data_IF_037963277265
#
_entry.id   IF_037963277265
#
_cell.length_a   1.000
_cell.length_b   1.000
_cell.length_c   1.000
_cell.angle_alpha   90.00
_cell.angle_beta   90.00
_cell.angle_gamma   90.00
#
_symmetry.space_group_name_H-M   'P 1'
#
loop_
_entity.id
_entity.type
_entity.pdbx_description
1 polymer ?
#
# COMPACT_ATOMS: atom_id res chain seq x y z
N UNK A 1 20.43 -8.19 5.19
CA UNK A 1 20.97 -7.57 4.12
C UNK A 1 21.57 -6.14 4.93
N UNK A 2 22.96 -5.99 5.07
CA UNK A 2 23.40 -4.77 6.23
C UNK A 2 24.38 -3.88 4.31
N UNK A 3 23.92 -3.39 3.90
CA UNK A 3 24.54 -2.50 3.14
C UNK A 3 25.86 -1.96 3.81
N UNK A 4 26.95 -2.53 3.06
CA UNK A 4 28.38 -1.70 3.25
C UNK A 4 28.60 -0.59 2.41
N UNK A 5 29.05 0.60 3.16
CA UNK A 5 29.25 1.40 2.36
C UNK A 5 30.58 1.61 2.81
N UNK A 6 31.13 1.15 1.56
CA UNK A 6 33.27 1.39 1.83
C UNK A 6 33.39 2.61 2.15
N UNK A 7 33.96 3.16 3.47
CA UNK A 7 35.16 3.96 3.71
C UNK A 7 35.01 4.40 5.11
N UNK A 8 34.39 3.93 6.22
CA UNK A 8 34.87 4.39 7.35
C UNK A 8 35.38 3.27 8.50
N UNK A 9 36.68 4.20 8.69
CA UNK A 9 37.71 3.64 9.61
C UNK A 9 37.23 2.42 10.56
N UNK A 10 36.11 2.89 11.41
CA UNK A 10 34.97 2.16 12.36
C UNK A 10 33.57 1.91 12.04
N UNK A 11 33.21 0.85 12.27
CA UNK A 11 31.69 0.72 11.61
C UNK A 11 31.03 1.63 12.77
N UNK A 12 30.03 2.46 12.14
CA UNK A 12 29.36 2.83 12.65
C UNK A 12 27.87 2.25 13.43
N UNK A 13 27.83 0.71 13.25
CA UNK A 13 26.94 0.23 13.58
C UNK A 13 28.05 -0.98 14.38
N UNK A 14 27.81 -0.92 15.70
CA UNK A 14 28.65 -1.51 16.61
C UNK A 14 27.40 -3.06 17.36
N UNK A 15 26.38 -2.59 16.86
CA UNK A 15 25.17 -3.10 17.50
C UNK A 15 24.41 -4.00 16.51
N UNK A 16 24.60 -5.44 17.45
CA UNK A 16 24.43 -6.40 16.30
C UNK A 16 23.05 -6.89 16.00
N UNK A 17 21.85 -7.27 15.52
CA UNK A 17 20.17 -7.57 15.98
C UNK A 17 19.83 -8.91 15.31
N UNK A 18 19.72 -9.42 16.09
CA UNK A 18 20.08 -10.94 16.07
C UNK A 18 18.01 -11.16 15.64
N UNK A 19 17.81 -11.76 14.32
CA UNK A 19 16.63 -11.90 13.70
C UNK A 19 16.63 -13.45 13.56
N UNK A 20 15.60 -14.02 14.38
CA UNK A 20 15.64 -15.59 13.83
C UNK A 20 14.25 -16.34 13.93
N UNK A 21 13.86 -16.88 12.74
CA UNK A 21 12.39 -17.48 13.10
C UNK A 21 12.51 -17.90 14.19
N UNK A 22 11.20 -17.73 14.75
CA UNK A 22 10.57 -18.69 16.12
C UNK A 22 10.56 -20.07 15.25
N UNK A 23 11.50 -20.76 16.24
CA UNK A 23 11.73 -22.67 15.72
C UNK A 23 10.35 -23.07 16.19
N UNK A 24 9.79 -23.12 15.43
CA UNK A 24 8.26 -24.05 15.62
C UNK A 24 8.59 -25.12 15.05
N UNK A 25 8.83 -26.03 15.59
CA UNK A 25 9.60 -27.36 15.13
C UNK A 25 8.22 -27.64 15.09
N UNK A 26 8.63 -28.03 13.36
CA UNK A 26 6.85 -28.67 13.18
C UNK A 26 7.40 -29.97 13.44
N UNK A 27 6.73 -30.10 14.81
CA UNK A 27 6.79 -31.42 15.49
C UNK A 27 5.40 -32.40 14.89
N UNK A 28 5.45 -33.01 13.99
CA UNK A 28 4.49 -34.08 13.41
C UNK A 28 3.04 -33.02 13.05
N UNK A 29 3.00 -33.57 11.54
CA UNK A 29 1.65 -32.86 10.55
C UNK A 29 0.40 -33.98 10.74
N UNK A 30 0.41 -34.50 12.30
CA UNK A 30 -0.09 -35.28 12.65
C UNK A 30 0.75 -36.37 12.73
N UNK A 31 1.07 -37.83 13.60
CA UNK A 31 2.17 -38.67 13.22
C UNK A 31 2.28 -39.05 12.53
N UNK A 32 3.41 -39.82 12.05
CA UNK A 32 3.93 -40.03 10.49
C UNK A 32 3.11 -41.11 10.24
N UNK A 33 2.75 -42.32 11.04
CA UNK A 33 1.94 -43.50 10.95
C UNK A 33 0.60 -43.29 11.38
N UNK A 34 -0.67 -43.41 10.20
CA UNK A 34 -1.87 -43.68 11.18
C UNK A 34 -2.11 -44.66 12.10
N UNK A 35 -2.94 -44.38 12.94
CA UNK A 35 -3.18 -45.99 13.82
C UNK A 35 -3.92 -47.12 13.38
N UNK A 36 -4.28 -48.10 13.96
CA UNK A 36 -4.99 -49.08 13.04
C UNK A 36 -6.34 -48.38 12.89
N UNK A 37 -6.58 -48.56 11.41
CA UNK A 37 -7.94 -48.02 10.75
C UNK A 37 -8.08 -47.22 10.55
N UNK A 38 -6.66 -46.88 10.06
CA UNK A 38 -6.30 -45.66 8.41
C UNK A 38 -6.33 -44.11 9.38
N UNK A 39 -6.68 -44.06 10.69
CA UNK A 39 -7.54 -42.67 11.33
C UNK A 39 -5.94 -41.82 12.25
N UNK A 40 -5.80 -40.75 11.57
CA UNK A 40 -4.84 -40.00 12.57
C UNK A 40 -5.30 -39.57 13.51
N UNK A 41 -4.50 -39.59 15.00
CA UNK A 41 -4.63 -38.59 15.92
C UNK A 41 -4.44 -36.82 15.71
N UNK A 42 -5.07 -36.61 16.46
CA UNK A 42 -4.67 -34.99 16.23
C UNK A 42 -3.89 -34.61 17.41
N UNK A 43 -2.79 -34.28 17.34
CA UNK A 43 -1.61 -33.64 17.53
C UNK A 43 -1.39 -32.45 18.32
N UNK A 44 -1.62 -31.78 19.00
CA UNK A 44 -1.16 -30.28 19.33
C UNK A 44 -2.42 -29.27 18.42
N UNK A 45 -2.95 -28.58 19.35
CA UNK A 45 -3.99 -27.49 17.97
C UNK A 45 -2.48 -26.01 17.55
N UNK A 46 -2.76 -25.54 17.10
CA UNK A 46 -2.41 -24.03 16.21
C UNK A 46 -3.59 -22.99 17.10
N UNK A 47 -4.04 -23.11 17.87
CA UNK A 47 -4.86 -22.44 18.87
C UNK A 47 -5.39 -22.72 19.84
N UNK A 48 -5.21 -22.43 21.07
CA UNK A 48 -5.67 -23.38 22.61
C UNK A 48 -5.59 -21.92 23.25
N UNK A 49 -6.67 -21.86 24.13
CA UNK A 49 -7.16 -21.23 25.07
C UNK A 49 -6.99 -19.90 24.77
N UNK A 50 -7.10 -19.22 23.12
CA UNK A 50 -7.16 -18.28 22.36
C UNK A 50 -5.58 -17.48 22.41
N UNK A 51 -4.73 -18.35 22.11
CA UNK A 51 -3.38 -18.62 22.41
C UNK A 51 -2.73 -19.27 21.37
N UNK A 52 -2.10 -18.50 20.37
CA UNK A 52 -1.33 -19.43 18.75
C UNK A 52 -0.05 -19.94 19.55
N UNK A 53 0.91 -20.74 19.16
CA UNK A 53 2.07 -21.08 18.94
C UNK A 53 3.09 -19.79 18.44
N UNK A 54 3.94 -19.88 19.53
CA UNK A 54 4.79 -18.29 19.06
C UNK A 54 4.43 -16.81 20.18
N UNK A 55 2.89 -17.16 20.74
CA UNK A 55 2.63 -15.72 21.02
C UNK A 55 3.65 -15.32 22.13
N UNK A 56 3.98 -14.13 22.37
CA UNK A 56 5.05 -13.53 23.48
C UNK A 56 3.39 -13.83 24.39
N UNK A 57 4.41 -13.85 25.89
CA UNK A 57 3.28 -13.82 26.87
C UNK A 57 4.59 -13.35 28.20
N UNK A 58 4.38 -12.72 29.29
CA UNK A 58 4.89 -12.47 30.39
C UNK A 58 4.15 -13.40 31.29
N UNK A 59 4.91 -14.28 31.40
CA UNK A 59 4.80 -15.02 32.67
C UNK A 59 5.13 -14.66 34.45
N UNK A 60 4.05 -14.36 35.14
CA UNK A 60 4.41 -14.13 36.31
C UNK A 60 6.10 -15.09 37.23
N UNK A 61 6.10 -15.91 36.76
CA UNK A 61 7.54 -17.06 37.64
C UNK A 61 8.62 -16.59 36.10
N UNK A 62 8.57 -16.70 35.11
CA UNK A 62 9.43 -16.71 34.00
C UNK A 62 9.63 -15.84 33.23
N UNK A 63 8.89 -14.36 34.01
CA UNK A 63 9.43 -13.33 32.70
C UNK A 63 8.59 -13.71 31.22
N UNK A 64 9.82 -12.88 30.47
CA UNK A 64 9.37 -12.75 28.64
C UNK A 64 9.69 -14.25 28.15
N UNK A 65 8.46 -14.71 27.95
CA UNK A 65 8.54 -16.48 27.12
C UNK A 65 7.62 -16.03 25.69
N UNK A 66 7.57 -17.69 25.06
CA UNK A 66 7.07 -17.80 23.76
C UNK A 66 6.11 -19.03 24.32
N UNK A 67 4.91 -18.90 23.82
CA UNK A 67 4.29 -20.44 23.67
C UNK A 67 4.63 -21.30 22.73
N UNK A 68 5.04 -22.18 23.60
CA UNK A 68 5.20 -23.50 23.02
C UNK A 68 4.02 -24.69 22.28
N UNK A 69 3.49 -24.51 22.76
CA UNK A 69 2.27 -25.44 22.70
C UNK A 69 1.19 -25.62 23.53
N UNK A 70 0.18 -26.45 23.93
CA UNK A 70 -0.68 -26.28 24.83
C UNK A 70 -1.28 -28.23 24.69
N UNK A 71 -1.19 -28.61 26.12
CA UNK A 71 -1.59 -29.97 26.77
C UNK A 71 -3.67 -29.90 26.54
N UNK A 72 -4.16 -30.52 25.73
CA UNK A 72 -5.76 -30.40 26.07
C UNK A 72 -6.46 -31.17 27.04
N UNK A 73 -5.51 -32.33 27.47
CA UNK A 73 -5.99 -32.90 28.85
C UNK A 73 -5.84 -32.73 29.99
N UNK A 74 -4.59 -31.69 30.15
CA UNK A 74 -4.02 -31.36 31.71
C UNK A 74 -4.24 -29.77 31.55
N UNK A 75 -4.81 -29.49 30.50
CA UNK A 75 -5.25 -27.82 30.26
C UNK A 75 -4.20 -27.29 30.55
N UNK A 76 -2.83 -27.28 29.91
CA UNK A 76 -1.66 -26.51 30.47
C UNK A 76 -0.79 -26.22 29.45
N UNK A 77 -0.09 -24.81 29.11
CA UNK A 77 0.71 -24.39 28.20
C UNK A 77 2.58 -24.51 28.57
N UNK A 78 2.94 -25.14 27.73
CA UNK A 78 4.18 -25.38 27.01
C UNK A 78 4.94 -24.08 27.06
N UNK A 79 6.01 -23.51 28.34
CA UNK A 79 6.57 -21.96 27.75
C UNK A 79 8.12 -22.34 27.18
N UNK A 80 8.59 -21.54 26.55
CA UNK A 80 9.96 -21.37 26.37
C UNK A 80 10.60 -19.99 26.15
N UNK A 81 11.64 -20.28 26.51
CA UNK A 81 12.59 -19.11 26.74
C UNK A 81 12.82 -17.77 25.50
N UNK A 82 12.18 -16.64 25.86
CA UNK A 82 12.33 -15.92 24.06
C UNK A 82 13.37 -15.48 23.45
N UNK A 83 14.69 -15.84 24.40
CA UNK A 83 15.92 -15.68 23.38
C UNK A 83 16.31 -17.40 23.16
N UNK A 84 16.54 -18.01 23.93
CA UNK A 84 17.20 -19.46 23.78
C UNK A 84 16.50 -20.61 22.96
N UNK A 85 15.31 -20.08 22.90
CA UNK A 85 14.28 -21.17 22.38
C UNK A 85 13.95 -22.46 23.54
N UNK A 86 14.65 -22.85 24.61
CA UNK A 86 14.74 -23.45 25.50
C UNK A 86 13.39 -24.04 26.20
N UNK A 87 12.43 -24.80 26.48
CA UNK A 87 11.82 -25.16 27.06
C UNK A 87 11.77 -24.94 28.55
N UNK A 88 11.00 -24.17 29.42
CA UNK A 88 10.95 -23.79 31.03
C UNK A 88 10.17 -24.68 31.65
N UNK A 89 8.87 -24.86 30.69
CA UNK A 89 7.88 -26.11 31.57
C UNK A 89 6.74 -26.48 30.56
N UNK A 90 6.20 -27.40 30.98
CA UNK A 90 4.85 -27.79 30.28
C UNK A 90 3.62 -27.84 30.94
N UNK A 91 3.73 -27.18 32.00
CA UNK A 91 2.72 -27.13 32.98
C UNK A 91 2.16 -26.00 33.72
N UNK A 92 2.37 -24.62 32.68
CA UNK A 92 2.11 -22.99 32.87
C UNK A 92 0.49 -23.50 32.69
N UNK A 93 -0.16 -22.85 33.38
CA UNK A 93 -1.82 -21.92 33.40
C UNK A 93 -1.85 -20.65 32.44
N UNK A 94 -3.11 -20.72 32.02
CA UNK A 94 -3.20 -19.67 31.06
C UNK A 94 -3.25 -18.79 31.61
N UNK A 95 -4.11 -18.40 32.78
CA UNK A 95 -4.43 -17.48 33.55
C UNK A 95 -2.64 -16.46 34.76
N UNK A 96 -1.39 -17.28 34.28
CA UNK A 96 0.03 -16.75 34.48
C UNK A 96 0.49 -16.29 33.42
N UNK A 97 -0.47 -16.29 32.23
CA UNK A 97 0.13 -16.11 30.72
C UNK A 97 -0.31 -14.35 30.54
N UNK A 98 0.39 -13.45 30.66
CA UNK A 98 -0.06 -12.46 30.34
C UNK A 98 0.27 -11.94 28.91
N UNK A 99 -0.85 -12.12 28.02
CA UNK A 99 -0.56 -12.15 26.38
C UNK A 99 -0.11 -10.61 26.33
N UNK A 100 1.00 -10.69 25.42
CA UNK A 100 2.09 -9.12 24.65
C UNK A 100 1.46 -9.17 23.29
N UNK A 101 1.71 -10.17 22.15
CA UNK A 101 1.67 -10.46 21.29
C UNK A 101 1.93 -11.69 20.39
N UNK A 102 1.71 -11.80 19.33
CA UNK A 102 2.06 -12.80 18.64
C UNK A 102 3.12 -12.76 17.64
N UNK A 103 4.09 -13.62 17.74
CA UNK A 103 5.39 -13.29 16.67
C UNK A 103 5.60 -14.32 15.75
N UNK A 104 5.88 -14.39 14.43
CA UNK A 104 6.38 -15.24 13.72
C UNK A 104 7.99 -15.51 14.03
N UNK A 105 8.67 -14.02 14.58
CA UNK A 105 9.85 -13.82 14.34
C UNK A 105 10.78 -13.54 15.68
N UNK A 106 11.79 -14.18 16.30
CA UNK A 106 12.31 -13.29 17.47
C UNK A 106 13.30 -12.31 16.90
N UNK A 107 13.10 -11.22 17.88
CA UNK A 107 13.91 -10.29 17.09
C UNK A 107 14.80 -9.51 18.69
N UNK A 108 16.18 -9.48 18.78
CA UNK A 108 16.72 -9.13 20.28
C UNK A 108 18.33 -8.74 19.70
N UNK A 109 18.53 -8.03 20.54
CA UNK A 109 20.05 -7.06 20.20
C UNK A 109 21.38 -8.04 20.85
N UNK A 110 22.00 -8.35 20.16
CA UNK A 110 23.40 -9.25 20.65
C UNK A 110 23.63 -7.84 21.54
N UNK A 111 24.10 -8.17 23.27
CA UNK A 111 24.81 -7.78 23.98
C UNK A 111 26.17 -8.48 23.59
N UNK A 112 26.93 -7.62 23.75
CA UNK A 112 28.70 -8.42 23.56
C UNK A 112 29.11 -8.61 24.93
N UNK A 113 29.00 -9.75 25.05
CA UNK A 113 29.31 -10.75 26.33
C UNK A 113 30.38 -10.93 26.72
N UNK A 114 31.33 -10.62 28.35
CA UNK A 114 32.52 -10.80 28.37
C UNK A 114 32.69 -12.24 27.77
N UNK A 115 34.39 -12.27 27.18
CA UNK A 115 34.96 -13.21 26.31
C UNK A 115 35.62 -14.11 27.71
N UNK A 116 34.78 -15.69 27.47
CA UNK A 116 34.90 -16.22 28.56
C UNK A 116 36.31 -17.47 27.77
N UNK A 117 36.78 -16.99 28.40
CA UNK A 117 38.39 -18.49 28.25
C UNK A 117 37.24 -19.69 28.41
N UNK A 118 37.78 -20.53 27.74
CA UNK A 118 37.18 -21.55 27.52
C UNK A 118 38.53 -22.59 28.80
N UNK A 119 37.60 -23.26 29.88
CA UNK A 119 38.04 -24.57 30.69
C UNK A 119 36.87 -24.93 31.10
N UNK A 120 36.88 -26.15 30.71
CA UNK A 120 35.91 -27.42 31.15
C UNK A 120 35.04 -27.52 32.53
N UNK A 121 33.95 -27.98 32.49
CA UNK A 121 33.34 -28.63 33.57
C UNK A 121 31.75 -27.83 33.52
N UNK A 122 31.14 -28.94 33.75
CA UNK A 122 29.79 -28.39 33.95
C UNK A 122 28.78 -27.91 35.22
N UNK A 123 27.25 -27.74 34.79
CA UNK A 123 26.32 -28.02 36.06
C UNK A 123 26.37 -26.80 36.70
N UNK A 124 24.95 -26.10 36.19
CA UNK A 124 23.74 -25.03 36.69
C UNK A 124 23.88 -24.12 37.48
N UNK A 125 23.11 -23.27 37.31
CA UNK A 125 22.87 -22.12 38.15
C UNK A 125 23.56 -20.61 37.71
N UNK A 126 22.85 -20.19 36.80
CA UNK A 126 22.57 -18.64 36.85
C UNK A 126 21.26 -17.79 37.01
N UNK A 127 20.74 -17.11 37.83
CA UNK A 127 19.88 -16.11 37.97
C UNK A 127 19.42 -15.10 37.05
N UNK A 128 18.36 -14.88 36.09
CA UNK A 128 18.46 -14.14 35.46
C UNK A 128 18.37 -12.37 36.24
N UNK A 129 19.43 -11.55 35.65
CA UNK A 129 19.52 -9.82 36.46
C UNK A 129 17.48 -9.58 36.61
N UNK A 130 17.70 -9.36 38.14
CA UNK A 130 16.53 -8.51 38.22
C UNK A 130 16.80 -7.38 37.28
N UNK A 131 15.92 -7.23 36.45
CA UNK A 131 15.40 -5.41 35.77
C UNK A 131 14.71 -4.95 36.51
N UNK A 132 15.03 -4.03 37.37
CA UNK A 132 14.96 -3.19 38.01
C UNK A 132 14.45 -1.63 37.54
N UNK A 133 13.03 -1.23 37.48
CA UNK A 133 12.25 -0.40 36.75
C UNK A 133 12.34 -0.01 35.36
N UNK A 134 11.28 -0.10 34.81
CA UNK A 134 11.11 0.72 33.65
C UNK A 134 9.33 0.41 33.82
N UNK A 135 8.69 1.79 35.29
CA UNK A 135 7.45 2.13 34.89
C UNK A 135 7.08 3.19 34.20
N UNK A 136 7.34 2.87 32.50
CA UNK A 136 6.29 3.30 31.57
C UNK A 136 4.99 2.97 31.75
N UNK A 137 3.87 3.18 32.41
CA UNK A 137 2.60 3.14 31.88
C UNK A 137 2.10 3.39 31.00
N UNK A 138 1.63 3.01 29.41
CA UNK A 138 1.07 3.51 28.77
C UNK A 138 -0.34 2.44 29.21
N UNK A 139 -1.26 2.67 29.42
CA UNK A 139 -2.78 2.40 29.41
C UNK A 139 -3.00 3.40 27.73
N UNK A 140 -3.56 1.97 27.02
CA UNK A 140 -4.21 2.38 25.93
C UNK A 140 -4.82 1.06 25.50
N UNK A 141 -6.03 1.47 26.05
CA UNK A 141 -7.57 0.49 25.36
C UNK A 141 -7.76 0.29 23.95
N UNK A 142 -7.57 -1.09 24.31
CA UNK A 142 -7.73 -2.02 22.82
C UNK A 142 -8.93 -1.84 22.13
N UNK A 143 -8.78 -0.48 21.07
CA UNK A 143 -9.41 -0.53 20.10
C UNK A 143 -8.51 -0.28 18.85
N UNK A 144 -8.73 -1.40 18.21
CA UNK A 144 -7.40 -1.74 17.13
C UNK A 144 -6.51 -0.37 16.37
N UNK A 145 -5.26 -0.78 17.31
CA UNK A 145 -3.98 0.48 17.49
C UNK A 145 -3.25 -0.51 15.92
N UNK A 146 -4.00 -0.04 14.98
CA UNK A 146 -3.29 -0.20 13.84
C UNK A 146 -1.66 1.17 13.74
N UNK A 147 -0.81 0.86 14.48
CA UNK A 147 -0.28 2.07 14.77
C UNK A 147 0.62 2.14 13.11
N UNK A 148 0.11 3.12 12.76
CA UNK A 148 0.14 4.02 11.76
C UNK A 148 1.91 4.22 11.82
N UNK A 149 2.69 4.06 10.57
CA UNK A 149 3.97 3.70 10.36
C UNK A 149 4.30 5.23 10.23
N UNK A 150 4.94 6.07 11.20
CA UNK A 150 5.70 7.23 11.10
C UNK A 150 7.09 7.56 11.36
N UNK A 151 7.29 8.28 9.82
CA UNK A 151 8.80 8.79 10.32
C UNK A 151 9.70 9.35 11.43
N UNK A 152 8.30 9.96 11.95
CA UNK A 152 8.77 10.46 13.35
C UNK A 152 9.80 11.30 13.51
N UNK A 153 9.09 12.24 11.99
CA UNK A 153 10.18 13.75 11.71
C UNK A 153 9.19 14.90 11.71
N UNK A 154 9.64 16.16 12.59
CA UNK A 154 9.31 17.51 12.08
C UNK A 154 9.72 18.19 10.65
N UNK A 155 8.81 17.38 9.94
CA UNK A 155 9.19 17.84 7.99
C UNK A 155 8.16 17.60 7.88
N UNK A 156 6.94 18.79 6.83
CA UNK A 156 6.20 18.50 6.01
C UNK A 156 6.03 17.34 5.26
N UNK A 157 7.00 17.42 4.36
CA UNK A 157 7.08 15.85 3.59
C UNK A 157 6.86 14.64 4.27
N UNK A 158 7.68 14.35 5.32
CA UNK A 158 7.65 13.24 6.67
C UNK A 158 6.57 13.58 6.71
N UNK A 159 5.53 14.45 7.13
CA UNK A 159 4.23 14.34 7.66
C UNK A 159 3.09 13.98 6.68
N UNK A 160 3.41 13.91 5.43
CA UNK A 160 2.60 14.00 4.46
C UNK A 160 2.72 12.73 3.74
N UNK A 161 4.23 12.18 3.83
CA UNK A 161 4.73 10.50 3.72
C UNK A 161 3.93 9.47 4.88
N UNK A 162 3.77 9.60 6.26
CA UNK A 162 3.17 9.25 7.05
C UNK A 162 1.42 9.00 6.61
N UNK A 163 0.89 9.73 5.68
CA UNK A 163 -0.30 9.46 5.41
C UNK A 163 -0.80 8.92 3.96
N UNK A 164 0.67 9.38 3.19
CA UNK A 164 0.14 8.63 1.70
C UNK A 164 1.05 7.87 0.98
N UNK A 165 2.22 7.93 1.93
CA UNK A 165 3.34 7.33 1.81
C UNK A 165 3.24 5.70 1.24
N UNK A 166 2.41 4.83 1.66
CA UNK A 166 1.76 3.51 2.09
C UNK A 166 1.11 3.18 0.33
N UNK A 167 1.64 2.23 -0.08
CA UNK A 167 1.85 1.52 -1.56
C UNK A 167 0.40 1.58 -1.57
N UNK A 168 -0.13 2.06 -3.05
CA UNK A 168 -1.25 2.33 -3.41
C UNK A 168 -2.46 3.68 -2.98
N UNK A 169 -1.83 4.54 -2.20
CA UNK A 169 -2.68 5.26 -2.09
C UNK A 169 -3.19 6.33 -2.93
N UNK A 170 -1.57 6.87 -3.52
CA UNK A 170 -1.88 8.06 -4.17
C UNK A 170 -2.53 7.25 -5.89
N UNK A 171 -2.42 5.78 -5.68
CA UNK A 171 -3.05 5.48 -6.91
C UNK A 171 -4.94 5.56 -6.85
N UNK A 172 -4.81 5.23 -5.75
CA UNK A 172 -6.38 5.00 -5.05
C UNK A 172 -6.98 6.54 -5.50
N UNK A 173 -6.03 7.45 -4.89
CA UNK A 173 -6.62 9.15 -4.86
C UNK A 173 -6.11 9.53 -6.73
N UNK A 174 -5.46 8.47 -7.70
CA UNK A 174 -5.70 8.80 -9.19
C UNK A 174 -7.30 8.56 -9.62
N UNK A 175 -7.39 7.38 -9.01
CA UNK A 175 -8.79 7.01 -9.41
C UNK A 175 -10.03 7.53 -8.93
N UNK A 176 -9.95 8.59 -7.73
CA UNK A 176 -11.17 9.11 -7.26
C UNK A 176 -10.87 10.78 -7.93
N UNK A 177 -9.90 11.39 -8.73
CA UNK A 177 -9.79 11.98 -9.75
C UNK A 177 -11.14 12.76 -9.83
N UNK A 178 -11.32 11.51 -11.07
CA UNK A 178 -12.49 11.03 -11.91
C UNK A 178 -13.82 11.32 -11.89
N UNK A 179 -13.66 10.92 -10.44
CA UNK A 179 -15.23 10.98 -9.46
C UNK A 179 -15.39 10.10 -8.32
N UNK A 180 -16.87 10.06 -8.11
CA UNK A 180 -16.69 8.77 -6.83
C UNK A 180 -16.45 7.24 -7.38
N UNK A 181 -16.33 6.48 -6.91
CA UNK A 181 -16.02 5.00 -7.34
C UNK A 181 -17.12 3.83 -6.14
N UNK A 182 -17.12 2.80 -6.90
CA UNK A 182 -17.55 1.80 -5.79
C UNK A 182 -16.64 0.90 -5.42
N UNK A 183 -16.43 0.08 -4.39
CA UNK A 183 -15.30 -0.71 -3.62
C UNK A 183 -14.52 -1.86 -5.33
N UNK A 184 -16.11 -2.58 -6.27
CA UNK A 184 -15.62 -3.00 -7.36
C UNK A 184 -15.04 -2.23 -8.32
N UNK A 185 -15.32 -1.50 -8.60
CA UNK A 185 -14.93 -0.59 -9.56
C UNK A 185 -13.59 0.02 -9.39
N UNK A 186 -13.36 0.39 -7.79
CA UNK A 186 -11.23 0.05 -8.02
C UNK A 186 -11.18 -0.98 -7.83
N UNK A 187 -11.25 -2.08 -7.46
CA UNK A 187 -10.61 -3.19 -7.50
C UNK A 187 -10.16 -3.88 -8.90
N UNK A 188 -11.27 -3.37 -9.88
CA UNK A 188 -11.07 -3.32 -11.16
C UNK A 188 -9.91 -2.90 -12.37
N UNK A 189 -10.01 -1.33 -11.79
CA UNK A 189 -9.07 -0.12 -12.16
C UNK A 189 -7.71 -0.17 -11.47
N UNK A 190 -7.45 -0.99 -10.59
CA UNK A 190 -6.08 -0.98 -9.66
C UNK A 190 -5.70 -2.67 -9.90
N UNK A 191 -5.17 -3.07 -11.49
CA UNK A 191 -4.81 -4.41 -10.96
C UNK A 191 -3.53 -4.92 -10.33
N UNK A 192 -3.77 -5.91 -9.30
CA UNK A 192 -2.49 -6.38 -8.41
C UNK A 192 -2.73 -5.73 -7.25
N UNK A 193 -4.05 -5.23 -6.46
CA UNK A 193 -4.48 -4.99 -5.32
C UNK A 193 -5.17 -5.71 -4.49
N UNK A 194 -5.32 -6.47 -3.33
CA UNK A 194 -5.58 -7.57 -2.71
C UNK A 194 -7.22 -6.93 -2.24
N UNK A 195 -8.30 -7.39 -2.40
CA UNK A 195 -9.60 -6.81 -1.64
C UNK A 195 -9.35 -6.39 0.04
N UNK A 196 -8.89 -7.25 0.76
CA UNK A 196 -7.74 -6.94 1.74
C UNK A 196 -7.11 -5.85 2.36
N UNK A 197 -6.16 -5.23 1.21
CA UNK A 197 -5.18 -4.27 1.36
C UNK A 197 -6.04 -3.13 0.77
N UNK A 198 -6.55 -3.33 -0.26
CA UNK A 198 -7.93 -1.90 -0.63
C UNK A 198 -8.93 -1.82 0.65
N UNK A 199 -9.19 -2.74 0.78
CA UNK A 199 -10.41 -1.79 2.40
C UNK A 199 -9.82 -1.25 3.63
N UNK A 200 -8.42 -1.70 3.83
CA UNK A 200 -7.63 -1.47 4.58
C UNK A 200 -7.05 0.31 4.38
N UNK A 201 -6.49 0.30 3.13
CA UNK A 201 -6.29 1.52 2.41
C UNK A 201 -7.39 2.67 2.46
N UNK A 202 -8.72 2.05 2.29
CA UNK A 202 -9.75 3.26 2.17
C UNK A 202 -10.06 3.55 3.34
N UNK A 203 -10.30 2.51 4.64
CA UNK A 203 -10.44 2.96 6.05
C UNK A 203 -9.68 3.77 6.42
N UNK A 204 -7.70 3.56 6.11
CA UNK A 204 -6.76 4.95 6.79
C UNK A 204 -6.84 6.08 6.02
N UNK A 205 -7.37 5.75 4.53
CA UNK A 205 -7.94 7.16 3.87
C UNK A 205 -8.97 7.82 4.11
N UNK A 206 -9.87 7.44 4.37
CA UNK A 206 -11.33 7.78 5.22
C UNK A 206 -10.72 8.40 7.03
N UNK A 207 -10.28 8.09 7.94
CA UNK A 207 -9.37 8.24 9.13
C UNK A 207 -8.70 9.20 8.79
N UNK A 208 -7.65 9.58 7.94
CA UNK A 208 -7.34 10.38 7.62
C UNK A 208 -8.18 11.99 7.03
N UNK A 209 -9.03 11.53 6.49
CA UNK A 209 -9.99 12.81 6.08
C UNK A 209 -9.45 13.08 4.32
N UNK A 210 -9.41 11.62 3.82
CA UNK A 210 -9.20 11.82 2.13
C UNK A 210 -9.91 11.98 1.48
N UNK A 211 -10.84 10.89 2.02
CA UNK A 211 -12.33 10.33 1.07
C UNK A 211 -12.99 10.55 1.92
N UNK A 212 -14.16 10.27 1.42
CA UNK A 212 -15.78 9.93 2.25
C UNK A 212 -16.47 8.88 1.64
N UNK A 213 -17.39 8.52 1.98
CA UNK A 213 -18.44 7.68 1.72
C UNK A 213 -19.85 8.34 1.59
N UNK A 214 -19.79 8.12 0.25
CA UNK A 214 -21.53 8.52 -0.04
C UNK A 214 -22.31 7.63 -0.87
N UNK A 215 -23.54 8.01 -0.69
CA UNK A 215 -24.46 6.85 -0.92
C UNK A 215 -25.60 7.65 -2.22
N UNK A 216 -25.34 6.83 -3.14
CA UNK A 216 -25.84 6.92 -4.99
C UNK A 216 -27.19 7.34 -4.88
N UNK A 217 -28.09 7.97 -5.24
CA UNK A 217 -29.55 8.00 -5.51
C UNK A 217 -29.93 6.72 -6.37
N UNK A 218 -30.77 6.17 -5.90
CA UNK A 218 -31.79 5.08 -6.65
C UNK A 218 -31.75 5.28 -8.33
N UNK A 219 -31.75 4.50 -9.17
CA UNK A 219 -31.76 3.11 -9.26
C UNK A 219 -30.37 2.51 -8.72
N UNK A 220 -29.31 2.60 -8.95
CA UNK A 220 -28.13 2.51 -8.45
C UNK A 220 -27.30 2.61 -7.07
N UNK A 221 -28.34 2.48 -6.34
CA UNK A 221 -27.97 2.73 -4.32
C UNK A 221 -27.08 2.06 -4.23
N UNK A 222 -26.05 2.70 -3.77
CA UNK A 222 -24.26 2.33 -4.08
C UNK A 222 -23.77 3.32 -2.65
N UNK A 223 -22.79 2.13 -2.33
CA UNK A 223 -21.54 2.99 -1.35
C UNK A 223 -20.69 3.23 -2.16
N UNK A 224 -19.88 4.54 -2.39
CA UNK A 224 -19.15 4.59 -3.25
C UNK A 224 -17.98 5.93 -1.99
N UNK A 225 -16.70 6.08 -2.82
CA UNK A 225 -15.78 6.16 -2.09
C UNK A 225 -15.26 7.80 -3.00
N UNK A 226 -15.28 8.92 -2.46
CA UNK A 226 -14.92 9.83 -3.12
C UNK A 226 -14.43 11.00 -2.20
N UNK A 227 -13.33 11.27 -3.27
CA UNK A 227 -12.33 12.42 -2.42
C UNK A 227 -12.91 13.68 -1.78
N UNK A 228 -12.20 14.09 -0.47
CA UNK A 228 -12.55 15.25 0.53
C UNK A 228 -12.19 16.48 -0.38
N UNK A 229 -12.78 17.42 0.46
CA UNK A 229 -11.73 18.84 -0.37
C UNK A 229 -10.26 18.55 0.06
N UNK A 230 -10.15 17.98 1.04
CA UNK A 230 -9.00 18.08 1.26
C UNK A 230 -7.73 16.72 0.67
N UNK A 231 -8.38 15.45 0.33
CA UNK A 231 -8.22 14.55 -0.40
C UNK A 231 -7.79 15.23 -2.08
N UNK A 232 -8.42 16.08 -2.52
CA UNK A 232 -8.59 16.99 -3.89
C UNK A 232 -7.20 17.87 -3.18
N UNK A 233 -6.83 18.26 -2.40
CA UNK A 233 -5.61 19.00 -2.24
C UNK A 233 -4.28 18.35 -3.14
N UNK A 234 -4.33 16.82 -2.95
CA UNK A 234 -3.21 16.07 -3.30
C UNK A 234 -3.07 16.22 -5.01
N UNK A 235 -3.80 16.67 -5.41
CA UNK A 235 -3.64 16.77 -7.39
C UNK A 235 -2.51 17.08 -7.68
N UNK A 236 -1.77 18.57 -7.02
CA UNK A 236 -0.77 18.87 -7.21
C UNK A 236 0.78 18.25 -7.49
N UNK A 237 0.38 17.38 -6.24
CA UNK A 237 1.86 16.50 -5.89
C UNK A 237 1.62 15.10 -6.73
N UNK A 238 0.10 14.79 -6.56
CA UNK A 238 -0.41 13.37 -7.80
C UNK A 238 0.64 14.28 -9.15
N UNK A 239 -0.04 15.01 -9.64
CA UNK A 239 0.29 15.41 -10.97
C UNK A 239 1.85 15.95 -10.70
N UNK A 240 2.49 16.47 -10.02
CA UNK A 240 3.73 15.93 -10.13
C UNK A 240 5.03 15.44 -10.10
N UNK A 241 4.33 13.94 -9.47
CA UNK A 241 4.97 12.87 -9.15
C UNK A 241 4.61 11.79 -10.29
N UNK A 242 3.32 12.10 -11.47
CA UNK A 242 3.22 11.51 -12.63
C UNK A 242 3.85 12.17 -13.67
N UNK A 243 4.25 13.19 -13.55
CA UNK A 243 5.63 14.21 -14.78
C UNK A 243 6.83 13.26 -14.39
N UNK A 244 7.42 13.90 -13.23
CA UNK A 244 8.66 13.21 -13.00
C UNK A 244 8.31 11.35 -13.48
N UNK A 245 7.18 10.54 -13.30
CA UNK A 245 7.43 9.03 -13.89
C UNK A 245 7.11 8.90 -15.12
N UNK A 246 6.52 9.77 -15.95
CA UNK A 246 6.46 10.08 -17.45
C UNK A 246 8.01 9.50 -17.75
N UNK A 247 9.66 9.84 -17.40
CA UNK A 247 10.68 10.04 -18.13
C UNK A 247 10.83 8.36 -17.73
N UNK A 248 10.27 7.58 -17.16
CA UNK A 248 10.24 6.21 -16.75
C UNK A 248 9.59 5.24 -17.41
N UNK A 249 8.73 5.45 -18.36
CA UNK A 249 8.06 4.90 -19.40
C UNK A 249 9.18 4.56 -20.26
N UNK A 250 8.99 3.14 -20.75
CA UNK A 250 9.79 2.77 -21.65
C UNK A 250 9.67 3.02 -22.95
N UNK A 251 8.06 2.42 -23.03
CA UNK A 251 8.10 2.40 -24.69
C UNK A 251 6.36 2.28 -24.49
N UNK A 252 5.64 2.88 -25.47
CA UNK A 252 3.99 2.59 -25.46
C UNK A 252 3.73 1.06 -25.91
N UNK A 253 4.55 0.61 -26.24
CA UNK A 253 4.28 -1.27 -26.89
C UNK A 253 4.65 -2.16 -25.47
N UNK A 254 4.94 -1.42 -24.66
CA UNK A 254 5.05 -1.95 -23.05
C UNK A 254 3.63 -3.37 -22.99
N UNK A 255 4.00 -4.27 -22.55
CA UNK A 255 3.45 -5.10 -21.86
C UNK A 255 2.84 -5.02 -20.69
N UNK A 256 2.97 -4.01 -20.30
CA UNK A 256 2.12 -3.32 -19.02
C UNK A 256 0.78 -2.78 -19.03
N UNK A 257 0.32 -2.95 -17.98
CA UNK A 257 -1.59 -2.69 -18.21
C UNK A 257 -1.78 -1.22 -18.20
N UNK A 258 -2.42 -1.01 -19.36
CA UNK A 258 -2.93 0.21 -19.88
C UNK A 258 -4.67 0.54 -19.33
N UNK A 259 -4.89 1.86 -19.38
CA UNK A 259 -5.92 2.52 -18.74
C UNK A 259 -6.02 3.36 -19.78
N UNK A 260 -7.16 3.69 -20.66
CA UNK A 260 -7.66 5.21 -21.10
C UNK A 260 -7.38 6.35 -20.39
N UNK A 261 -8.59 5.85 -19.16
CA UNK A 261 -8.41 7.40 -17.94
C UNK A 261 -7.19 7.42 -17.47
N UNK A 262 -6.09 6.93 -17.46
CA UNK A 262 -5.07 6.90 -16.80
C UNK A 262 -4.03 8.00 -18.00
N UNK A 263 -4.08 7.57 -19.57
CA UNK A 263 -3.46 8.04 -20.76
C UNK A 263 -4.21 9.80 -20.33
N UNK A 264 -5.35 9.90 -20.58
CA UNK A 264 -6.38 11.23 -20.48
C UNK A 264 -5.74 12.34 -19.33
N UNK A 265 -5.68 11.36 -18.03
CA UNK A 265 -5.48 12.17 -17.10
C UNK A 265 -3.87 12.59 -16.85
N UNK A 266 -3.20 11.84 -17.29
CA UNK A 266 -1.44 12.27 -18.08
C UNK A 266 -1.57 13.51 -18.70
N UNK A 267 -1.73 13.27 -19.99
CA UNK A 267 -2.33 14.24 -20.75
C UNK A 267 -2.62 15.73 -20.52
N UNK A 268 -4.41 15.62 -19.55
CA UNK A 268 -4.58 16.40 -18.63
C UNK A 268 -3.52 17.27 -17.66
N UNK A 269 -2.77 16.38 -17.27
CA UNK A 269 -2.00 16.81 -16.15
C UNK A 269 -0.87 17.80 -16.68
N UNK A 270 -0.43 18.05 -17.67
CA UNK A 270 0.09 18.54 -18.33
C UNK A 270 -0.04 20.21 -18.58
N UNK A 271 -1.54 20.13 -19.37
CA UNK A 271 -1.98 21.68 -19.11
C UNK A 271 -1.81 23.01 -18.44
N UNK A 272 -1.09 21.97 -17.18
CA UNK A 272 -1.55 22.65 -15.80
C UNK A 272 -0.28 23.99 -15.97
N UNK A 273 0.54 23.81 -16.51
CA UNK A 273 2.04 24.02 -16.40
C UNK A 273 2.36 25.19 -18.26
N UNK A 274 1.50 24.92 -19.07
CA UNK A 274 1.34 26.00 -20.08
C UNK A 274 0.75 26.90 -19.60
N UNK A 275 1.60 28.11 -20.46
CA UNK A 275 1.15 29.40 -19.72
C UNK A 275 -0.56 29.94 -20.17
N UNK A 276 -0.53 30.85 -19.45
CA UNK A 276 -2.15 31.02 -19.68
C UNK A 276 -2.46 31.38 -21.36
N UNK A 277 -1.74 31.40 -22.06
CA UNK A 277 -2.16 32.25 -23.52
C UNK A 277 -2.62 31.48 -24.41
N UNK A 278 -3.95 30.77 -24.15
CA UNK A 278 -5.11 30.16 -25.15
C UNK A 278 -6.37 30.79 -24.60
N UNK A 279 -7.11 32.19 -24.95
CA UNK A 279 -7.85 32.51 -24.21
C UNK A 279 -9.18 31.77 -25.00
N UNK A 280 -9.05 30.29 -25.76
CA UNK A 280 -9.72 29.42 -26.22
C UNK A 280 -10.08 28.04 -24.77
N UNK A 281 -9.21 27.75 -24.42
CA UNK A 281 -9.00 27.16 -23.23
C UNK A 281 -9.95 27.54 -22.10
N UNK A 282 -10.55 28.76 -22.15
CA UNK A 282 -10.81 29.28 -21.17
C UNK A 282 -12.53 28.18 -20.30
N UNK A 283 -13.05 27.96 -21.19
CA UNK A 283 -14.33 26.46 -20.95
C UNK A 283 -14.03 25.66 -21.64
N UNK A 284 -13.96 24.95 -22.12
CA UNK A 284 -14.56 23.73 -22.51
C UNK A 284 -15.15 21.97 -21.82
N UNK A 285 -15.91 21.46 -22.53
CA UNK A 285 -16.60 20.44 -22.07
C UNK A 285 -16.85 19.25 -23.81
N UNK A 286 -15.57 18.03 -23.01
CA UNK A 286 -15.91 17.70 -24.59
C UNK A 286 -15.93 16.05 -23.95
N UNK A 287 -16.52 15.14 -24.53
CA UNK A 287 -17.01 13.54 -24.63
C UNK A 287 -15.66 13.12 -25.27
N UNK A 288 -15.23 11.94 -24.70
CA UNK A 288 -13.90 11.28 -24.79
C UNK A 288 -14.28 9.66 -25.18
N UNK A 289 -14.28 9.16 -26.16
CA UNK A 289 -14.77 7.33 -26.76
C UNK A 289 -13.08 7.16 -27.06
N UNK A 290 -12.63 6.13 -25.81
CA UNK A 290 -11.01 5.62 -26.02
C UNK A 290 -11.42 4.44 -25.84
N UNK A 291 -10.66 3.17 -26.76
CA UNK A 291 -10.96 2.01 -26.67
C UNK A 291 -12.25 1.84 -26.34
N UNK A 292 -13.50 1.87 -26.59
CA UNK A 292 -14.88 1.94 -26.41
C UNK A 292 -15.31 2.05 -24.87
N UNK A 293 -14.23 3.15 -24.24
CA UNK A 293 -14.74 3.77 -22.81
C UNK A 293 -15.08 4.99 -22.82
N UNK A 294 -16.26 5.19 -22.38
CA UNK A 294 -16.92 6.12 -22.33
C UNK A 294 -16.17 7.59 -21.00
N UNK A 295 -15.43 8.81 -21.30
CA UNK A 295 -14.83 9.28 -20.93
C UNK A 295 -15.05 11.32 -21.60
N UNK A 296 -14.64 11.92 -20.31
CA UNK A 296 -15.05 13.17 -21.07
C UNK A 296 -13.78 14.51 -20.06
N UNK A 297 -13.91 15.21 -20.98
CA UNK A 297 -12.87 15.83 -20.48
C UNK A 297 -13.13 17.72 -20.61
N UNK A 298 -13.36 17.82 -19.51
CA UNK A 298 -13.32 19.33 -18.57
C UNK A 298 -11.88 20.24 -18.83
N UNK A 299 -12.12 21.34 -19.14
CA UNK A 299 -11.14 22.64 -18.97
C UNK A 299 -12.04 23.76 -18.63
N UNK A 300 -11.22 24.08 -17.79
CA UNK A 300 -11.29 25.35 -16.72
C UNK A 300 -10.17 26.11 -16.27
N UNK A 301 -10.82 27.56 -17.13
CA UNK A 301 -9.31 28.15 -16.66
C UNK A 301 -7.94 27.45 -17.15
N UNK A 302 -8.09 27.05 -18.26
CA UNK A 302 -6.27 26.30 -18.97
C UNK A 302 -6.19 25.09 -18.16
N UNK A 303 -7.43 24.54 -16.85
CA UNK A 303 -6.80 23.24 -16.46
C UNK A 303 -7.79 22.14 -16.74
N UNK A 304 -7.19 21.45 -17.60
CA UNK A 304 -8.02 20.04 -17.90
C UNK A 304 -8.06 18.94 -16.89
N UNK A 305 -9.56 18.33 -16.60
CA UNK A 305 -9.64 17.36 -15.63
C UNK A 305 -10.74 16.65 -16.62
N UNK A 306 -9.83 14.98 -16.43
CA UNK A 306 -10.21 13.68 -17.04
C UNK A 306 -11.68 13.85 -16.10
N UNK A 307 -12.87 12.84 -16.72
CA UNK A 307 -13.55 12.24 -15.99
C UNK A 307 -14.55 11.12 -16.43
N UNK A 308 -14.95 10.15 -15.90
CA UNK A 308 -15.54 8.93 -16.16
C UNK A 308 -16.96 9.64 -17.01
N UNK A 309 -17.66 8.43 -17.61
CA UNK A 309 -18.67 8.51 -18.54
C UNK A 309 -18.98 9.73 -19.34
N UNK A 310 -20.53 9.77 -20.58
CA UNK A 310 -20.59 11.16 -20.76
C UNK A 310 -20.74 12.66 -19.66
N UNK A 311 -20.37 13.31 -20.65
CA UNK A 311 -20.48 15.15 -19.60
C UNK A 311 -21.85 15.14 -20.26
N UNK A 312 -22.59 15.71 -19.45
CA UNK A 312 -24.27 16.06 -19.18
C UNK A 312 -24.94 17.42 -20.52
N UNK A 313 -23.66 17.94 -20.91
CA UNK A 313 -23.11 19.02 -22.08
C UNK A 313 -22.19 19.10 -22.72
N UNK A 314 -22.30 18.16 -23.63
CA UNK A 314 -20.38 18.67 -23.97
C UNK A 314 -20.75 19.22 -25.46
N UNK A 315 -19.69 20.00 -25.83
CA UNK A 315 -19.80 20.76 -26.85
C UNK A 315 -19.19 20.31 -28.22
N UNK A 316 -18.53 19.01 -27.92
CA UNK A 316 -18.34 18.03 -28.82
C UNK A 316 -17.84 16.60 -28.16
N UNK A 317 -17.35 16.00 -29.40
CA UNK A 317 -17.05 14.56 -29.06
C UNK A 317 -16.06 13.81 -29.92
N UNK A 318 -14.98 13.37 -29.59
CA UNK A 318 -14.23 12.77 -29.84
C UNK A 318 -14.11 11.31 -29.90
N UNK A 319 -14.07 10.09 -30.91
CA UNK A 319 -13.54 8.94 -30.69
C UNK A 319 -12.65 8.33 -31.47
N UNK A 320 -11.40 7.79 -30.74
CA UNK A 320 -10.39 7.74 -30.87
C UNK A 320 -9.69 6.40 -30.10
N UNK A 321 -8.21 5.37 -30.26
CA UNK A 321 -7.86 4.66 -29.59
C UNK A 321 -6.77 5.30 -28.57
N UNK A 322 -6.38 4.42 -27.65
CA UNK A 322 -5.27 5.15 -26.82
C UNK A 322 -3.86 4.85 -27.46
N UNK A 323 -3.95 4.08 -29.00
CA UNK A 323 -2.67 3.77 -29.68
C UNK A 323 -2.53 5.53 -30.14
N UNK A 324 -3.20 5.50 -30.93
CA UNK A 324 -3.44 7.16 -31.53
C UNK A 324 -3.38 8.21 -30.72
N UNK A 325 -3.86 8.73 -29.79
CA UNK A 325 -3.35 9.20 -28.49
C UNK A 325 -1.84 9.46 -28.28
N UNK A 326 -1.19 8.17 -28.28
CA UNK A 326 -0.04 8.31 -27.56
C UNK A 326 0.62 8.29 -29.05
N UNK A 327 0.86 8.16 -29.84
CA UNK A 327 1.08 8.52 -31.40
C UNK A 327 1.35 10.09 -31.39
N UNK A 328 0.00 10.57 -31.10
CA UNK A 328 0.08 12.02 -31.23
C UNK A 328 1.03 12.76 -29.80
N UNK A 329 0.55 12.09 -29.01
CA UNK A 329 1.57 12.29 -27.27
C UNK A 329 3.24 12.94 -27.82
N UNK A 330 3.63 11.40 -28.64
CA UNK A 330 4.68 11.45 -28.91
C UNK A 330 5.18 12.21 -30.19
N UNK A 331 4.71 13.09 -30.61
CA UNK A 331 4.89 13.95 -32.20
C UNK A 331 4.92 12.63 -33.55
N UNK A 332 4.55 11.74 -33.45
CA UNK A 332 5.16 10.45 -33.84
C UNK A 332 3.69 10.53 -35.42
N UNK A 333 2.68 11.42 -34.99
CA UNK A 333 1.19 11.57 -36.18
C UNK A 333 0.83 12.97 -35.73
N UNK A 334 0.31 13.69 -37.00
CA UNK A 334 -0.51 14.88 -36.98
C UNK A 334 -2.01 14.83 -36.73
N UNK A 335 -2.15 15.99 -35.93
CA UNK A 335 -4.12 16.01 -35.75
C UNK A 335 -4.65 16.15 -37.03
N UNK A 336 -4.17 16.49 -38.11
CA UNK A 336 -4.98 16.72 -38.92
C UNK A 336 -5.06 15.53 -40.18
N UNK A 337 -3.84 14.65 -40.03
CA UNK A 337 -3.72 13.26 -40.64
C UNK A 337 -4.61 12.16 -39.64
N UNK A 338 -4.51 12.25 -38.60
CA UNK A 338 -5.24 11.24 -37.77
C UNK A 338 -7.07 11.30 -38.17
N UNK A 339 -7.22 12.75 -38.35
CA UNK A 339 -8.89 13.01 -38.59
C UNK A 339 -9.15 12.74 -40.25
N UNK A 340 -7.91 12.77 -40.62
CA UNK A 340 -8.03 12.27 -42.72
C UNK A 340 -8.30 10.65 -42.95
N UNK A 341 -7.91 9.99 -42.29
CA UNK A 341 -7.35 8.83 -42.08
C UNK A 341 -8.50 7.36 -41.18
N UNK A 342 -9.43 8.72 -40.41
CA UNK A 342 -10.23 7.79 -39.96
C UNK A 342 -10.37 7.62 -38.77
N UNK A 343 -8.90 7.63 -38.03
CA UNK A 343 -8.07 7.11 -36.37
C UNK A 343 -9.14 8.30 -35.65
N UNK A 344 -9.44 9.20 -35.90
CA UNK A 344 -9.57 10.02 -34.97
C UNK A 344 -11.53 10.78 -35.56
N UNK A 345 -12.30 10.14 -35.06
CA UNK A 345 -14.00 10.95 -35.51
C UNK A 345 -14.19 11.80 -34.42
N UNK A 346 -14.84 13.06 -35.08
CA UNK A 346 -14.78 14.74 -34.33
C UNK A 346 -16.69 14.38 -34.84
N UNK A 347 -17.46 14.65 -33.70
CA UNK A 347 -19.05 14.93 -33.32
C UNK A 347 -18.91 16.15 -32.73
N UNK A 348 -19.83 17.38 -33.24
CA UNK A 348 -20.46 18.60 -32.89
C UNK A 348 -18.84 19.91 -32.82
N UNK A 349 -18.98 20.59 -32.34
CA UNK A 349 -17.78 21.39 -32.47
C UNK A 349 -16.63 21.30 -32.86
N UNK A 350 -16.37 20.90 -34.33
CA UNK A 350 -14.72 21.08 -34.40
C UNK A 350 -13.98 21.50 -33.87
N UNK A 351 -14.24 22.69 -33.95
CA UNK A 351 -12.92 23.57 -33.06
C UNK A 351 -12.59 23.21 -31.86
N UNK A 352 -13.64 23.20 -30.69
CA UNK A 352 -13.51 22.46 -29.68
C UNK A 352 -12.72 21.79 -29.73
N UNK A 353 -13.26 20.38 -30.55
CA UNK A 353 -12.66 19.06 -30.69
C UNK A 353 -11.05 19.45 -30.95
N UNK A 354 -10.47 20.34 -32.02
CA UNK A 354 -8.92 20.40 -31.99
C UNK A 354 -8.29 21.21 -30.95
N UNK A 355 -9.08 21.97 -31.00
CA UNK A 355 -8.55 22.60 -29.16
C UNK A 355 -8.39 22.01 -28.53
N UNK A 356 -8.67 20.93 -27.83
CA UNK A 356 -9.10 20.00 -26.95
C UNK A 356 -7.19 18.97 -27.77
N UNK A 357 -7.51 18.44 -28.51
CA UNK A 357 -6.23 17.45 -29.09
C UNK A 357 -5.01 18.37 -29.03
N UNK A 358 -5.13 19.56 -29.69
CA UNK A 358 -4.07 20.14 -29.53
C UNK A 358 -3.24 20.81 -28.05
N UNK A 359 -4.17 20.31 -26.92
CA UNK A 359 -4.02 20.79 -25.59
C UNK A 359 -3.34 19.55 -25.24
N UNK A 360 -4.09 18.43 -25.35
CA UNK A 360 -3.66 17.10 -25.43
C UNK A 360 -1.87 16.17 -25.61
N UNK A 361 -1.89 17.24 -26.85
CA UNK A 361 -0.37 17.16 -27.60
C UNK A 361 0.92 17.54 -27.63
N UNK A 362 0.60 18.93 -26.96
CA UNK A 362 1.46 19.90 -27.17
C UNK A 362 2.20 19.78 -25.50
N UNK A 363 1.55 18.38 -24.67
CA UNK A 363 2.28 18.42 -23.21
C UNK A 363 3.35 17.24 -23.78
N UNK A 364 3.98 16.98 -24.98
CA UNK A 364 5.04 16.08 -25.23
C UNK A 364 6.17 17.24 -25.00
N UNK A 365 6.36 18.32 -25.28
CA UNK A 365 7.22 19.52 -25.56
C UNK A 365 8.13 19.86 -24.19
N UNK A 366 7.91 18.79 -23.02
CA UNK A 366 8.51 19.62 -21.82
C UNK A 366 10.26 18.80 -22.27
N UNK A 367 11.34 19.34 -22.75
CA UNK A 367 12.69 19.34 -22.35
C UNK A 367 12.80 18.42 -21.35
N UNK A 368 14.04 17.10 -21.75
CA UNK A 368 14.33 16.07 -20.31
C UNK A 368 15.32 16.27 -20.06
N UNK A 369 15.58 17.61 -18.83
CA UNK A 369 16.21 18.02 -18.33
C UNK A 369 16.95 19.07 -19.20
N UNK A 370 16.69 20.79 -18.71
CA UNK A 370 16.96 21.66 -18.68
C UNK A 370 17.03 22.54 -17.98
#
# INVERSE_FOLDING_TARGET
>A
MAASVSGAQQPSCTRLWYVVPALLHRRQLHRLQPAKGGKRTPYGGTRSLGLKRGTLVRHARYGLCTVGGFDRKKRTISLHAYRTNTRLTQNAKGEHCHVLTWMAWRGFLVSKGPKKKSSGKGVHSSRAPKLRNASFLLSMNARSCQMRRTYDQYCALAKALDVVGERWTLLIVRELFAGPQRFSDLLQTLPGIGNGLLATRLREMQAAGLIEINELPPPAASRVYQLTKRGRQLDEAVTALGRWGDALLASPDSEEHKHPLWLLQSLAASTRHMPNSAPELARLDVDILLDGQQLHLRIRSGRAMAGRGPHPHPQAAITATSETLYALKQEQMQIEETIADGRIEIRGDQEAARCVLRVLTLAGTSDPLT
#
